data_IF_694709045379
#
_entry.id   IF_694709045379
#
_cell.length_a   1.000
_cell.length_b   1.000
_cell.length_c   1.000
_cell.angle_alpha   90.00
_cell.angle_beta   90.00
_cell.angle_gamma   90.00
#
_symmetry.space_group_name_H-M   'P 1'
#
loop_
_entity.id
_entity.type
_entity.pdbx_description
1 polymer ?
#
# COMPACT_ATOMS: atom_id res chain seq x y z
N UNK A 1 -31.23 -35.98 31.90
CA UNK A 1 -30.75 -36.46 30.70
C UNK A 1 -30.33 -35.21 29.95
N UNK A 2 -32.02 -34.29 29.36
CA UNK A 2 -32.08 -33.21 28.51
C UNK A 2 -30.70 -32.03 28.80
N UNK A 3 -31.36 -31.64 30.08
CA UNK A 3 -30.19 -30.46 30.92
C UNK A 3 -28.46 -30.55 30.74
N UNK A 4 -28.29 -31.98 30.96
CA UNK A 4 -27.14 -32.22 30.71
C UNK A 4 -26.34 -32.04 28.98
N UNK A 5 -27.46 -33.10 27.78
CA UNK A 5 -26.95 -32.59 26.52
C UNK A 5 -26.72 -31.22 26.18
N UNK A 6 -27.73 -30.62 26.50
CA UNK A 6 -27.73 -28.91 26.25
C UNK A 6 -26.70 -28.14 26.95
N UNK A 7 -26.35 -28.74 27.97
CA UNK A 7 -24.67 -28.04 28.49
C UNK A 7 -23.73 -28.24 27.39
N UNK A 8 -23.79 -29.57 27.34
CA UNK A 8 -22.33 -30.13 26.50
C UNK A 8 -22.44 -29.70 25.45
N UNK A 9 -23.77 -29.89 24.52
CA UNK A 9 -23.78 -28.75 23.36
C UNK A 9 -23.28 -27.13 23.28
N UNK A 10 -23.92 -26.51 23.99
CA UNK A 10 -23.48 -25.09 24.44
C UNK A 10 -21.87 -24.87 24.82
N UNK A 11 -21.33 -25.88 25.39
CA UNK A 11 -19.95 -26.01 25.43
C UNK A 11 -19.11 -26.14 24.49
N UNK A 12 -19.44 -27.24 23.50
CA UNK A 12 -18.86 -27.71 22.56
C UNK A 12 -18.36 -26.01 20.96
N UNK A 13 -20.40 -25.68 20.66
CA UNK A 13 -20.36 -23.94 20.57
C UNK A 13 -19.20 -23.73 20.65
N UNK A 14 -19.14 -22.96 22.22
CA UNK A 14 -18.36 -22.11 22.75
C UNK A 14 -16.89 -22.38 22.41
N UNK A 15 -16.74 -23.80 22.09
CA UNK A 15 -14.99 -24.36 22.33
C UNK A 15 -14.89 -23.85 20.72
N UNK A 16 -16.20 -24.46 20.00
CA UNK A 16 -15.57 -23.65 18.44
C UNK A 16 -15.51 -21.84 18.16
N UNK A 17 -16.60 -21.47 18.58
CA UNK A 17 -16.23 -20.02 18.63
C UNK A 17 -15.21 -19.49 19.16
N UNK A 18 -14.04 -19.67 20.19
CA UNK A 18 -13.31 -19.28 20.65
C UNK A 18 -11.38 -19.62 19.91
N UNK A 19 -12.40 -21.35 19.36
CA UNK A 19 -10.69 -21.54 18.13
C UNK A 19 -11.26 -21.24 16.28
N UNK A 20 -12.17 -20.63 16.19
CA UNK A 20 -12.19 -20.21 15.08
C UNK A 20 -10.73 -19.05 15.14
N UNK A 21 -9.95 -18.59 14.31
CA UNK A 21 -9.52 -17.40 13.92
C UNK A 21 -10.36 -16.53 14.11
N UNK A 22 -9.89 -15.41 14.89
CA UNK A 22 -10.71 -14.08 15.01
C UNK A 22 -10.03 -13.13 14.12
N UNK A 23 -9.00 -13.66 13.09
CA UNK A 23 -8.42 -13.03 12.53
C UNK A 23 -9.10 -12.92 10.78
N UNK A 24 -10.85 -12.69 10.84
CA UNK A 24 -11.16 -12.19 9.92
C UNK A 24 -10.94 -11.09 9.84
N UNK A 25 -10.04 -10.29 9.37
CA UNK A 25 -10.08 -9.20 8.73
C UNK A 25 -10.42 -8.94 7.97
N UNK A 26 -11.99 -8.51 8.18
CA UNK A 26 -12.82 -8.86 6.91
C UNK A 26 -12.13 -7.36 6.05
N UNK A 27 -11.32 -8.13 5.44
CA UNK A 27 -10.14 -7.07 4.25
C UNK A 27 -10.98 -6.36 3.43
N UNK A 28 -11.22 -5.30 3.03
CA UNK A 28 -12.06 -4.27 2.47
C UNK A 28 -11.89 -4.59 0.89
N UNK A 29 -11.84 -5.74 0.57
CA UNK A 29 -11.42 -6.27 -0.84
C UNK A 29 -12.77 -5.33 -1.93
N UNK A 30 -13.42 -5.36 -1.17
CA UNK A 30 -15.13 -4.54 -1.82
C UNK A 30 -14.95 -2.93 -1.60
N UNK A 31 -14.11 -2.41 -0.85
CA UNK A 31 -14.45 -1.34 -0.46
C UNK A 31 -13.53 -0.38 -2.05
N UNK A 32 -13.63 0.40 -2.75
CA UNK A 32 -13.37 0.89 -3.56
C UNK A 32 -12.47 2.26 -3.19
N UNK A 33 -12.70 2.67 -1.81
CA UNK A 33 -11.66 3.85 -1.51
C UNK A 33 -11.07 3.88 -0.46
N UNK A 34 -10.52 2.00 -0.68
CA UNK A 34 -9.08 1.48 -0.23
C UNK A 34 -8.53 0.58 -1.18
N UNK A 35 -7.22 1.03 -0.52
CA UNK A 35 -5.82 0.53 -1.61
C UNK A 35 -5.19 -0.49 -0.68
N UNK A 36 -4.84 -1.55 -1.20
CA UNK A 36 -4.14 -3.06 -0.02
C UNK A 36 -2.57 -2.39 0.17
N UNK A 37 -1.85 -1.66 -0.77
CA UNK A 37 -0.50 -0.89 -1.24
C UNK A 37 -0.59 0.09 -0.11
N UNK A 38 -1.72 1.01 -0.54
CA UNK A 38 -1.45 2.22 0.17
C UNK A 38 -1.89 1.92 1.58
N UNK A 39 -2.71 0.94 2.12
CA UNK A 39 -3.23 0.46 3.28
C UNK A 39 -1.85 0.17 4.53
N UNK A 40 -0.97 -0.74 3.54
CA UNK A 40 0.13 -1.21 4.21
C UNK A 40 1.16 -0.24 4.13
N UNK A 41 1.48 0.92 3.53
CA UNK A 41 2.12 2.11 3.22
C UNK A 41 2.13 2.42 4.67
N UNK A 42 0.88 3.11 4.93
CA UNK A 42 0.47 3.39 6.31
C UNK A 42 0.84 2.99 7.79
N UNK A 43 0.94 1.78 7.81
CA UNK A 43 1.17 0.36 8.50
C UNK A 43 2.97 0.80 8.54
N UNK A 44 3.73 0.62 7.13
CA UNK A 44 5.20 0.83 7.31
C UNK A 44 5.59 2.43 7.99
N UNK A 45 5.16 3.53 7.41
CA UNK A 45 5.39 4.47 7.28
C UNK A 45 5.35 4.76 8.96
N UNK A 46 4.08 4.77 10.14
CA UNK A 46 3.76 4.47 11.03
C UNK A 46 4.97 3.92 11.83
N UNK A 47 4.99 2.71 11.66
CA UNK A 47 5.82 1.98 12.04
C UNK A 47 7.67 2.26 12.33
N UNK A 48 7.90 2.80 11.28
CA UNK A 48 8.99 3.22 11.25
C UNK A 48 9.54 4.80 11.08
N UNK A 49 8.45 5.38 11.29
CA UNK A 49 8.92 7.55 11.77
C UNK A 49 8.66 7.16 13.02
N UNK A 50 8.74 6.83 14.33
CA UNK A 50 8.98 6.08 15.62
C UNK A 50 10.14 6.50 16.07
N UNK A 51 10.50 7.32 16.68
CA UNK A 51 11.64 7.39 17.68
C UNK A 51 12.47 6.30 17.79
N UNK A 52 11.98 5.10 18.21
CA UNK A 52 12.37 4.13 17.54
C UNK A 52 11.51 3.01 16.75
N UNK A 53 12.40 3.16 15.64
CA UNK A 53 11.15 2.41 14.24
C UNK A 53 10.86 0.65 14.82
N UNK A 54 9.93 0.58 14.74
CA UNK A 54 8.88 -0.87 14.79
C UNK A 54 9.51 -1.94 13.44
N UNK A 55 10.52 -2.14 13.41
CA UNK A 55 11.19 -2.93 12.18
C UNK A 55 10.30 -4.27 11.74
N UNK A 56 9.69 -4.59 13.36
CA UNK A 56 8.98 -6.46 13.06
C UNK A 56 7.94 -5.87 12.50
N UNK A 57 6.79 -4.71 12.80
CA UNK A 57 5.92 -4.37 12.42
C UNK A 57 5.85 -4.68 10.77
N UNK A 58 6.67 -3.46 10.54
CA UNK A 58 6.80 -2.87 9.17
C UNK A 58 7.35 -4.10 8.34
N UNK A 59 8.16 -5.30 8.66
CA UNK A 59 8.39 -6.28 7.94
C UNK A 59 6.90 -7.39 7.59
N UNK A 60 6.70 -7.46 8.70
CA UNK A 60 5.45 -8.02 8.53
C UNK A 60 4.21 -7.42 7.86
N UNK A 61 3.58 -6.08 7.93
CA UNK A 61 2.99 -5.54 7.03
C UNK A 61 3.60 -5.57 5.45
N UNK A 62 4.81 -5.32 5.36
CA UNK A 62 5.83 -5.82 4.04
C UNK A 62 5.27 -6.94 3.34
N UNK A 63 5.28 -8.12 4.48
CA UNK A 63 5.60 -9.38 3.69
C UNK A 63 4.18 -10.08 3.56
N UNK A 64 2.76 -9.48 3.77
CA UNK A 64 1.73 -10.02 3.39
C UNK A 64 1.28 -9.20 1.91
N UNK A 65 2.46 -8.09 1.62
CA UNK A 65 2.28 -7.59 0.17
C UNK A 65 3.35 -8.09 -0.94
N UNK A 66 4.24 -8.42 -0.45
CA UNK A 66 5.72 -8.89 -1.46
C UNK A 66 5.12 -9.65 -2.57
N UNK A 67 4.47 -10.47 -2.48
CA UNK A 67 3.91 -11.23 -3.50
C UNK A 67 3.18 -10.56 -4.67
N UNK A 68 2.35 -9.80 -4.17
CA UNK A 68 1.49 -8.77 -5.29
C UNK A 68 2.28 -7.52 -5.75
N UNK A 69 3.28 -7.43 -4.74
CA UNK A 69 4.41 -5.85 -5.08
C UNK A 69 5.06 -6.44 -6.44
N UNK A 70 5.95 -7.56 -6.21
CA UNK A 70 6.32 -8.46 -7.02
C UNK A 70 5.48 -9.12 -8.56
N UNK A 71 4.23 -8.99 -8.48
CA UNK A 71 3.39 -9.21 -9.42
C UNK A 71 3.43 -8.59 -10.35
N UNK A 72 2.84 -7.56 -9.85
CA UNK A 72 2.47 -5.80 -10.42
C UNK A 72 3.36 -5.36 -10.51
N UNK A 73 4.68 -4.75 -10.06
CA UNK A 73 5.56 -3.63 -9.96
C UNK A 73 7.33 -4.48 -10.47
N UNK A 74 7.48 -5.63 -10.82
CA UNK A 74 8.52 -6.60 -10.74
C UNK A 74 9.27 -6.85 -9.37
N UNK A 75 9.96 -8.45 -9.58
CA UNK A 75 10.56 -8.75 -8.78
C UNK A 75 11.85 -7.87 -7.84
N UNK A 76 12.50 -6.91 -9.06
CA UNK A 76 13.29 -5.70 -8.77
C UNK A 76 12.85 -4.75 -7.64
N UNK A 77 11.52 -4.74 -8.14
CA UNK A 77 11.16 -3.21 -6.61
C UNK A 77 10.69 -3.93 -5.31
N UNK A 78 10.24 -5.52 -5.25
CA UNK A 78 10.70 -6.02 -4.57
C UNK A 78 11.29 -6.40 -3.62
N UNK A 79 12.19 -6.59 -4.17
CA UNK A 79 13.71 -6.99 -3.48
C UNK A 79 14.45 -5.68 -2.73
N UNK A 80 14.37 -4.52 -3.58
CA UNK A 80 14.74 -3.28 -2.79
C UNK A 80 14.14 -3.02 -1.25
N UNK A 81 12.61 -2.86 -1.48
CA UNK A 81 12.24 -2.92 -0.25
C UNK A 81 12.75 -3.89 0.99
N UNK A 82 12.55 -5.34 0.09
CA UNK A 82 12.79 -6.33 1.05
C UNK A 82 14.41 -5.69 1.56
N UNK A 83 15.48 -5.18 0.77
CA UNK A 83 16.88 -4.38 1.26
C UNK A 83 16.63 -3.49 2.34
N UNK A 84 16.27 -2.63 1.85
CA UNK A 84 15.74 -1.69 2.65
C UNK A 84 15.19 -1.94 4.36
N UNK A 85 14.20 -2.68 4.18
CA UNK A 85 14.52 -2.81 5.42
C UNK A 85 14.55 -3.86 6.08
N UNK A 86 15.25 -5.17 5.59
CA UNK A 86 16.96 -5.55 6.15
C UNK A 86 17.64 -5.15 6.48
N UNK A 87 18.16 -4.09 6.02
CA UNK A 87 19.32 -3.00 5.95
C UNK A 87 18.65 -1.61 7.14
N UNK A 88 17.60 -1.78 7.45
CA UNK A 88 17.37 -0.84 8.55
C UNK A 88 16.85 0.30 8.30
N UNK A 89 16.70 0.92 6.94
CA UNK A 89 16.73 2.36 5.94
C UNK A 89 15.27 2.88 6.16
N UNK A 90 15.14 3.33 7.64
CA UNK A 90 13.40 3.88 8.01
C UNK A 90 13.39 5.11 6.56
N UNK A 91 13.96 6.00 6.28
CA UNK A 91 13.70 7.07 5.39
C UNK A 91 13.74 6.78 4.17
N UNK A 92 14.52 5.46 3.50
CA UNK A 92 15.18 5.11 2.34
C UNK A 92 13.84 3.88 1.91
N UNK A 93 13.02 2.75 2.81
CA UNK A 93 12.18 2.40 2.85
C UNK A 93 10.85 2.96 2.71
N UNK A 94 10.66 4.29 3.78
CA UNK A 94 9.46 5.53 3.28
C UNK A 94 9.41 5.67 2.17
N UNK A 95 10.69 6.42 1.60
CA UNK A 95 10.79 6.83 0.04
C UNK A 95 10.71 6.07 -0.75
N UNK A 96 10.98 5.16 -0.88
CA UNK A 96 10.63 3.97 -1.99
C UNK A 96 9.23 2.98 -1.79
N UNK A 97 8.51 3.55 -1.07
CA UNK A 97 7.36 2.94 -0.56
C UNK A 97 6.52 4.37 -1.08
N UNK A 98 6.61 5.65 -0.67
CA UNK A 98 5.94 6.32 -1.55
C UNK A 98 6.14 6.56 -3.33
N UNK A 99 7.20 6.22 -3.62
CA UNK A 99 7.60 6.10 -4.93
C UNK A 99 6.76 5.09 -5.81
N UNK A 100 6.32 3.66 -5.01
CA UNK A 100 5.52 2.43 -4.92
C UNK A 100 3.81 2.65 -5.20
N UNK A 101 3.94 3.85 -4.38
CA UNK A 101 2.53 4.11 -4.51
C UNK A 101 2.06 5.00 -5.85
N UNK A 102 2.86 5.75 -6.14
CA UNK A 102 3.27 6.68 -7.64
C UNK A 102 2.88 5.62 -8.83
N UNK A 103 3.85 4.38 -8.92
CA UNK A 103 3.86 3.13 -9.38
C UNK A 103 2.48 2.65 -9.82
N UNK A 104 1.76 2.61 -8.52
CA UNK A 104 0.25 2.37 -8.45
C UNK A 104 -0.62 2.51 -9.05
N UNK A 105 -0.95 4.60 -8.76
CA UNK A 105 -1.27 4.88 -9.89
C UNK A 105 -0.70 5.09 -11.00
N UNK A 106 0.28 4.86 -11.73
CA UNK A 106 0.28 4.37 -13.22
C UNK A 106 -0.68 3.56 -13.61
N UNK A 107 -0.51 1.90 -13.01
CA UNK A 107 -0.94 1.46 -13.24
C UNK A 107 -2.28 1.37 -13.22
N UNK A 108 -3.08 1.55 -12.15
CA UNK A 108 -4.23 1.99 -12.07
C UNK A 108 -4.84 3.25 -13.16
N UNK A 109 -4.53 4.00 -14.02
CA UNK A 109 -4.72 5.18 -14.21
C UNK A 109 -4.84 4.55 -16.25
N UNK A 110 -3.51 3.15 -15.92
CA UNK A 110 -3.40 2.64 -17.65
C UNK A 110 -4.75 1.99 -17.67
N UNK A 111 -4.99 1.29 -17.06
CA UNK A 111 -5.86 0.09 -16.38
C UNK A 111 -7.56 0.58 -16.60
N UNK A 112 -7.42 1.74 -16.21
CA UNK A 112 -8.50 2.74 -17.06
C UNK A 112 -8.89 2.71 -17.65
N UNK A 113 -8.10 3.54 -18.35
CA UNK A 113 -7.36 3.98 -20.33
C UNK A 113 -7.77 2.59 -20.82
N UNK A 114 -7.12 1.70 -20.38
CA UNK A 114 -7.12 0.46 -21.65
C UNK A 114 -9.00 -0.01 -21.74
N UNK A 115 -9.93 0.25 -20.63
CA UNK A 115 -10.90 -0.36 -20.83
C UNK A 115 -11.84 0.59 -19.91
N UNK A 116 -12.07 2.02 -20.81
CA UNK A 116 -13.03 2.87 -20.17
C UNK A 116 -15.09 2.44 -20.49
N UNK A 117 -15.04 1.42 -21.62
CA UNK A 117 -16.18 1.07 -21.41
C UNK A 117 -16.65 0.00 -20.41
N UNK A 118 -15.81 -0.26 -19.38
CA UNK A 118 -16.08 -1.07 -18.33
C UNK A 118 -16.35 0.14 -16.94
N UNK A 119 -17.29 0.79 -17.28
CA UNK A 119 -17.53 1.89 -16.60
C UNK A 119 -17.57 1.66 -14.86
N UNK A 120 -18.12 0.24 -14.90
CA UNK A 120 -18.03 -0.01 -13.38
C UNK A 120 -16.60 -0.33 -12.58
N UNK A 121 -15.94 -0.54 -13.86
CA UNK A 121 -14.26 -1.16 -13.44
C UNK A 121 -13.69 0.18 -13.43
N UNK A 122 -13.65 1.02 -14.44
CA UNK A 122 -13.41 2.53 -14.54
C UNK A 122 -13.42 3.29 -13.56
N UNK A 123 -14.39 3.52 -12.90
CA UNK A 123 -14.96 4.40 -11.64
C UNK A 123 -14.33 3.47 -10.58
N UNK A 124 -14.29 2.20 -10.44
CA UNK A 124 -13.62 1.56 -9.43
C UNK A 124 -11.91 1.50 -9.05
N UNK A 125 -11.38 1.51 -10.32
CA UNK A 125 -10.17 1.96 -10.83
C UNK A 125 -9.56 3.46 -10.27
N UNK A 126 -10.36 4.17 -10.45
CA UNK A 126 -9.91 5.89 -10.37
C UNK A 126 -10.53 5.79 -8.97
N UNK A 127 -11.66 5.72 -8.00
CA UNK A 127 -11.29 5.42 -6.83
C UNK A 127 -10.49 5.10 -5.84
N UNK A 128 -9.83 3.24 -6.55
CA UNK A 128 -8.79 3.05 -5.32
C UNK A 128 -7.25 4.19 -5.78
N UNK A 129 -7.39 4.83 -7.01
CA UNK A 129 -5.98 5.96 -7.70
C UNK A 129 -6.04 6.75 -6.76
N UNK A 130 -7.77 7.61 -6.38
CA UNK A 130 -7.87 8.41 -5.29
C UNK A 130 -7.36 7.73 -4.13
N UNK A 131 -7.80 6.68 -3.46
CA UNK A 131 -7.81 6.30 -2.17
C UNK A 131 -6.12 6.43 -1.88
N UNK A 132 -5.02 5.85 -3.49
CA UNK A 132 -3.66 6.15 -3.15
C UNK A 132 -3.40 7.66 -3.09
N UNK A 133 -3.63 8.73 -3.95
CA UNK A 133 -3.52 9.64 -3.55
C UNK A 133 -4.01 10.39 -2.58
N UNK A 134 -4.65 10.10 -1.73
CA UNK A 134 -5.14 10.86 -0.10
C UNK A 134 -4.25 10.44 0.43
N UNK A 135 -3.61 9.23 0.91
CA UNK A 135 -1.91 8.63 1.10
C UNK A 135 -1.09 9.98 1.08
N UNK A 136 -0.92 9.80 0.05
CA UNK A 136 0.31 10.67 -0.62
C UNK A 136 0.42 11.89 -0.36
N UNK A 137 -1.46 12.41 0.01
CA UNK A 137 -1.30 14.19 -0.31
C UNK A 137 -0.11 14.65 1.04
N UNK A 138 -0.17 13.93 2.09
CA UNK A 138 0.45 14.60 3.18
C UNK A 138 2.00 15.00 3.07
N UNK A 139 2.42 14.16 2.22
CA UNK A 139 3.80 14.16 1.54
C UNK A 139 3.83 14.75 0.45
N UNK A 140 2.94 14.74 -0.41
CA UNK A 140 3.22 15.97 -1.54
C UNK A 140 3.08 17.50 -1.25
N UNK A 141 1.77 17.58 -0.28
CA UNK A 141 1.44 19.18 0.64
C UNK A 141 3.00 19.85 1.47
N UNK A 142 4.05 18.86 1.22
CA UNK A 142 5.25 19.60 1.63
C UNK A 142 5.46 20.08 0.64
N UNK A 143 5.26 19.75 -0.72
CA UNK A 143 6.24 20.22 -2.00
C UNK A 143 5.74 20.93 -3.17
N UNK A 144 3.94 21.22 -2.80
CA UNK A 144 3.27 21.50 -3.73
C UNK A 144 2.59 22.73 -2.75
N UNK A 145 1.98 23.75 -3.49
CA UNK A 145 0.83 24.56 -3.05
C UNK A 145 -0.03 23.77 -2.30
N UNK A 146 -1.24 24.16 -1.86
CA UNK A 146 -2.56 24.37 -1.43
C UNK A 146 -3.13 24.06 -2.85
N UNK A 147 -3.28 25.19 -3.62
CA UNK A 147 -3.90 25.58 -4.40
C UNK A 147 -3.20 24.20 -5.81
N UNK A 148 -2.19 23.59 -5.46
CA UNK A 148 -2.14 22.72 -6.59
C UNK A 148 -2.85 21.13 -6.14
N UNK A 149 -2.45 21.05 -4.99
CA UNK A 149 -3.67 20.07 -4.27
C UNK A 149 -4.62 20.13 -4.49
N UNK A 150 -5.65 20.87 -4.58
CA UNK A 150 -6.94 21.32 -4.96
C UNK A 150 -7.11 21.12 -5.99
N UNK A 151 -5.84 21.25 -7.16
CA UNK A 151 -6.15 21.19 -8.54
C UNK A 151 -6.13 19.34 -9.05
N UNK A 152 -5.29 19.17 -8.27
CA UNK A 152 -5.13 17.81 -8.05
C UNK A 152 -6.33 16.91 -8.14
N UNK A 153 -6.92 17.23 -6.83
CA UNK A 153 -8.23 16.83 -6.48
C UNK A 153 -9.51 17.02 -7.88
N UNK A 154 -9.52 17.82 -7.94
CA UNK A 154 -10.37 18.52 -8.92
C UNK A 154 -10.26 17.51 -9.98
N UNK A 155 -8.49 17.09 -10.65
CA UNK A 155 -8.75 16.34 -12.06
C UNK A 155 -9.39 15.05 -11.41
N UNK A 156 -9.04 14.08 -10.65
CA UNK A 156 -9.94 12.79 -9.72
C UNK A 156 -11.74 13.34 -10.44
N UNK A 157 -12.00 14.59 -9.97
CA UNK A 157 -13.07 14.84 -10.55
C UNK A 157 -13.87 14.25 -11.90
N UNK A 158 -13.10 15.32 -12.23
CA UNK A 158 -12.60 15.42 -14.15
C UNK A 158 -12.87 13.81 -14.66
N UNK A 159 -11.81 13.05 -13.87
CA UNK A 159 -11.99 11.99 -14.44
C UNK A 159 -12.44 11.50 -14.06
N UNK A 160 -13.48 11.08 -13.33
CA UNK A 160 -14.25 10.39 -12.72
C UNK A 160 -15.54 10.59 -13.64
N UNK A 161 -15.86 11.90 -13.91
CA UNK A 161 -16.50 12.39 -14.97
C UNK A 161 -16.47 12.05 -16.65
N UNK A 162 -14.92 12.01 -16.68
CA UNK A 162 -14.55 11.59 -17.79
C UNK A 162 -14.91 10.46 -18.52
N UNK A 163 -15.11 9.45 -17.60
CA UNK A 163 -15.24 7.69 -17.66
C UNK A 163 -16.82 7.68 -18.20
N UNK A 164 -17.62 8.61 -18.02
CA UNK A 164 -19.12 8.43 -18.43
C UNK A 164 -19.62 8.06 -17.71
N UNK A 165 -21.13 7.62 -17.99
CA UNK A 165 -22.30 6.98 -17.11
C UNK A 165 -23.11 6.70 -18.26
N UNK A 166 -23.28 4.95 -17.40
CA UNK A 166 -24.08 4.23 -18.82
C UNK A 166 -25.66 4.65 -18.81
N UNK A 167 -26.06 5.19 -17.29
CA UNK A 167 -27.09 5.32 -17.33
C UNK A 167 -28.20 4.15 -16.97
N UNK A 168 -29.48 4.63 -16.24
CA UNK A 168 -29.93 3.65 -15.83
C UNK A 168 -31.28 3.14 -16.69
N UNK A 169 -31.08 1.93 -17.58
CA UNK A 169 -31.78 1.37 -18.99
C UNK A 169 -31.92 2.62 -19.88
N UNK A 170 -30.58 3.25 -20.05
CA UNK A 170 -29.97 3.84 -21.01
C UNK A 170 -30.52 5.61 -20.67
N UNK A 171 -31.21 5.87 -19.42
CA UNK A 171 -31.70 7.34 -19.16
C UNK A 171 -30.58 8.18 -18.48
N UNK A 172 -30.00 8.96 -19.13
CA UNK A 172 -29.05 9.78 -18.33
C UNK A 172 -27.61 9.06 -18.76
N UNK A 173 -27.25 8.68 -19.68
CA UNK A 173 -26.47 8.08 -20.30
C UNK A 173 -25.66 8.89 -20.90
N UNK A 174 -24.13 9.33 -20.57
CA UNK A 174 -23.33 10.09 -21.20
C UNK A 174 -22.29 9.09 -21.57
N UNK A 175 -21.27 9.30 -23.00
CA UNK A 175 -20.31 8.47 -23.30
C UNK A 175 -18.80 8.67 -22.78
N UNK A 176 -17.98 8.24 -22.22
CA UNK A 176 -16.74 8.71 -22.02
C UNK A 176 -16.08 9.51 -22.91
N UNK A 177 -15.67 10.52 -22.18
CA UNK A 177 -14.45 11.39 -22.90
C UNK A 177 -13.20 10.83 -22.66
N UNK A 178 -12.95 10.05 -23.24
CA UNK A 178 -11.36 9.48 -23.36
C UNK A 178 -10.03 10.62 -23.76
N UNK A 179 -10.14 11.86 -23.85
CA UNK A 179 -9.47 12.81 -23.79
C UNK A 179 -9.09 13.55 -22.87
N UNK A 180 -10.41 14.16 -22.27
CA UNK A 180 -10.57 14.22 -20.41
C UNK A 180 -9.55 13.42 -19.56
N UNK A 181 -10.07 12.42 -19.95
CA UNK A 181 -9.58 11.17 -19.16
C UNK A 181 -8.09 11.13 -19.04
N UNK A 182 -7.97 11.43 -20.65
CA UNK A 182 -6.27 10.80 -20.43
C UNK A 182 -5.58 12.55 -19.94
N UNK A 183 -6.05 13.52 -20.27
CA UNK A 183 -5.47 14.55 -19.84
C UNK A 183 -5.68 14.81 -18.35
N UNK A 184 -6.57 14.75 -17.99
CA UNK A 184 -6.31 14.11 -16.00
C UNK A 184 -6.11 13.44 -15.69
N UNK A 185 -5.50 12.12 -15.81
CA UNK A 185 -4.69 11.81 -15.34
C UNK A 185 -3.09 11.44 -15.64
N UNK A 186 -2.86 12.66 -16.67
CA UNK A 186 -1.51 12.86 -17.09
C UNK A 186 -1.24 14.04 -16.51
N UNK A 187 -1.91 15.27 -15.64
CA UNK A 187 -2.06 15.98 -15.18
C UNK A 187 -1.33 15.52 -13.70
N UNK A 188 -2.79 14.25 -12.86
CA UNK A 188 -2.44 14.02 -11.80
C UNK A 188 -1.09 12.96 -11.63
N UNK A 189 -0.81 12.06 -12.44
CA UNK A 189 0.35 11.37 -12.99
C UNK A 189 1.83 12.20 -12.97
N UNK A 190 2.46 13.17 -13.40
CA UNK A 190 2.70 13.91 -14.26
C UNK A 190 3.11 14.91 -12.98
N UNK A 191 2.42 15.43 -12.02
CA UNK A 191 2.82 16.43 -11.00
C UNK A 191 3.13 15.33 -9.76
N UNK A 192 2.81 14.70 -9.70
CA UNK A 192 3.57 13.49 -8.60
C UNK A 192 4.61 12.94 -8.92
N UNK A 193 4.91 12.08 -9.87
CA UNK A 193 6.22 11.29 -10.20
C UNK A 193 7.32 11.88 -9.86
N UNK A 194 7.65 13.14 -10.34
CA UNK A 194 9.02 14.22 -9.95
C UNK A 194 8.92 14.33 -8.12
N UNK A 195 8.11 13.95 -7.58
CA UNK A 195 8.43 14.40 -6.25
C UNK A 195 8.62 13.06 -5.34
N UNK A 196 8.24 11.86 -5.77
CA UNK A 196 8.80 10.90 -5.23
C UNK A 196 9.39 9.88 -6.29
N UNK A 197 11.09 9.98 -6.49
CA UNK A 197 11.55 9.28 -7.20
C UNK A 197 11.73 8.20 -6.28
N UNK A 198 11.82 6.94 -7.31
CA UNK A 198 12.63 5.76 -6.83
C UNK A 198 14.14 5.65 -6.76
N UNK A 199 14.29 4.72 -6.16
CA UNK A 199 15.87 4.59 -5.49
C UNK A 199 16.06 3.47 -5.26
N UNK A 200 16.92 2.48 -6.45
CA UNK A 200 17.31 1.01 -5.96
C UNK A 200 17.68 1.04 -4.65
N UNK A 201 17.89 -0.54 -4.16
CA UNK A 201 19.15 -0.08 -3.01
C UNK A 201 20.38 -0.27 -3.33
N UNK A 202 21.04 0.55 -2.57
CA UNK A 202 22.56 0.68 -2.22
C UNK A 202 23.05 0.15 -1.25
N UNK A 203 23.92 -1.08 -1.33
CA UNK A 203 24.27 -1.56 0.09
C UNK A 203 25.20 -0.49 0.70
N UNK A 204 25.07 -0.12 2.36
CA UNK A 204 26.22 1.06 2.65
C UNK A 204 27.39 0.36 2.58
N UNK A 205 28.41 0.99 1.81
CA UNK A 205 29.73 0.74 2.07
C UNK A 205 30.26 0.50 2.73
N UNK A 206 30.55 -1.02 2.89
CA UNK A 206 31.36 -1.17 3.97
C UNK A 206 32.13 -0.27 4.65
N UNK A 207 32.42 0.17 6.05
CA UNK A 207 33.55 0.84 6.51
C UNK A 207 34.54 0.51 6.18
N UNK A 208 35.53 1.34 5.78
CA UNK A 208 36.32 0.62 4.98
C UNK A 208 37.40 -0.11 6.25
N UNK A 209 37.74 -1.46 6.49
CA UNK A 209 38.79 -2.10 7.50
C UNK A 209 39.77 -0.85 7.72
N UNK A 210 39.58 -0.69 8.75
CA UNK A 210 40.52 0.36 9.21
C UNK A 210 41.86 0.12 8.90
N UNK A 211 42.55 0.96 8.20
CA UNK A 211 43.85 0.93 7.78
C UNK A 211 44.43 1.84 8.83
N UNK A 212 44.95 0.73 9.96
CA UNK A 212 45.80 1.07 11.10
C UNK A 212 46.83 1.20 10.90
N UNK A 213 47.25 2.61 10.71
CA UNK A 213 48.50 3.18 10.33
C UNK A 213 48.72 3.62 11.99
N UNK A 214 49.71 2.20 12.35
CA UNK A 214 50.30 2.16 13.51
C UNK A 214 51.35 3.59 13.21
N UNK A 215 51.17 4.41 14.45
CA UNK A 215 51.44 5.81 14.86
C UNK A 215 52.24 5.25 15.32
N UNK A 216 53.60 4.23 15.67
CA UNK A 216 54.73 4.02 16.17
C UNK A 216 55.49 5.56 16.29
N UNK A 217 55.41 6.28 17.22
CA UNK A 217 56.57 7.70 17.95
C UNK A 217 56.26 8.00 18.62
N UNK A 218 55.99 7.71 20.16
CA UNK A 218 56.41 8.26 21.44
C UNK A 218 57.35 9.01 21.80
N UNK A 219 57.80 10.47 21.45
CA UNK A 219 59.30 10.24 21.52
C UNK A 219 58.85 11.05 23.06
N UNK A 220 59.27 9.80 24.25
CA UNK A 220 59.17 10.51 25.76
C UNK A 220 60.47 10.34 26.15
N UNK A 221 60.99 11.98 26.30
CA UNK A 221 62.19 12.45 27.31
C UNK A 221 62.08 11.48 28.49
N UNK A 222 63.40 11.27 28.46
CA UNK A 222 64.25 10.79 29.96
C UNK A 222 64.69 11.82 30.74
N UNK A 223 64.37 11.98 32.28
CA UNK A 223 65.18 11.79 32.98
C UNK A 223 66.17 10.38 33.86
N UNK A 224 67.31 10.52 34.65
CA UNK A 224 68.26 9.38 34.59
C UNK A 224 68.26 9.04 35.84
N UNK A 225 68.65 7.81 36.08
CA UNK A 225 69.64 6.74 36.72
C UNK A 225 68.56 6.70 38.46
N UNK A 226 68.65 5.85 38.69
CA UNK A 226 69.57 4.80 39.58
C UNK A 226 69.16 3.03 39.82
N UNK A 227 70.37 2.72 39.56
CA UNK A 227 70.31 1.06 40.53
C UNK A 227 69.32 0.38 40.93
N UNK A 228 69.24 -0.64 40.58
CA UNK A 228 68.69 -2.41 41.31
C UNK A 228 68.96 -3.45 40.55
N UNK A 229 69.92 -3.65 40.89
CA UNK A 229 69.75 -5.67 41.12
C UNK A 229 68.75 -6.43 40.73
N UNK A 230 68.91 -7.73 40.14
CA UNK A 230 68.81 -9.29 40.50
C UNK A 230 67.63 -10.22 39.35
N UNK A 231 68.59 -11.38 39.20
CA UNK A 231 67.66 -12.30 39.09
C UNK A 231 67.05 -13.19 38.21
N UNK A 232 67.17 -13.78 36.87
CA UNK A 232 67.27 -15.22 36.42
C UNK A 232 65.61 -15.65 36.45
N UNK A 233 64.81 -16.69 35.31
CA UNK A 233 65.51 -17.28 34.74
C UNK A 233 64.66 -18.28 34.27
N UNK A 234 64.50 -18.50 32.84
CA UNK A 234 63.49 -19.50 31.77
C UNK A 234 61.69 -19.32 31.64
N UNK A 235 61.05 -19.40 31.00
CA UNK A 235 61.45 -20.63 29.72
C UNK A 235 60.47 -21.15 29.07
N UNK A 236 60.83 -20.90 27.56
CA UNK A 236 59.66 -22.37 26.47
C UNK A 236 58.21 -22.33 26.32
N UNK A 237 57.93 -22.63 25.24
CA UNK A 237 57.62 -23.15 24.49
C UNK A 237 56.13 -23.51 24.06
N UNK A 238 55.46 -23.02 23.59
CA UNK A 238 55.18 -23.72 22.09
C UNK A 238 54.24 -25.04 21.91
N UNK A 239 53.01 -24.80 21.25
CA UNK A 239 52.48 -25.68 20.17
C UNK A 239 50.75 -26.45 20.70
N UNK A 240 50.65 -27.55 19.86
CA UNK A 240 49.23 -27.46 18.82
C UNK A 240 48.20 -27.69 19.24
N UNK A 241 47.19 -27.41 18.59
CA UNK A 241 46.22 -28.39 17.79
C UNK A 241 45.87 -29.48 18.03
N UNK A 242 44.45 -29.83 18.06
CA UNK A 242 43.42 -30.61 17.18
C UNK A 242 42.36 -31.49 17.24
N UNK A 243 41.30 -31.26 16.27
CA UNK A 243 40.37 -32.04 16.29
C UNK A 243 39.37 -32.40 17.22
N UNK A 244 37.90 -32.85 16.72
CA UNK A 244 37.23 -33.46 16.01
C UNK A 244 36.04 -33.31 15.51
N UNK A 245 35.25 -33.55 14.84
CA UNK A 245 33.81 -33.36 14.46
C UNK A 245 32.98 -34.62 14.24
N UNK A 246 31.78 -34.95 14.80
CA UNK A 246 31.01 -35.45 14.37
C UNK A 246 29.10 -35.32 15.18
N UNK A 247 28.38 -35.63 14.72
CA UNK A 247 26.92 -35.17 15.18
C UNK A 247 26.13 -36.09 15.57
N UNK A 248 24.98 -36.62 16.29
CA UNK A 248 23.90 -37.15 16.49
C UNK A 248 23.24 -36.95 17.36
N UNK A 249 21.76 -37.02 16.99
CA UNK A 249 20.15 -36.61 17.33
C UNK A 249 20.29 -37.16 18.70
N UNK A 250 19.11 -36.30 19.25
CA UNK A 250 17.92 -37.00 19.35
C UNK A 250 16.09 -36.30 19.58
N UNK A 251 15.09 -36.93 18.58
CA UNK A 251 14.35 -37.74 19.14
C UNK A 251 13.29 -37.24 20.16
N UNK A 252 12.15 -37.51 20.10
CA UNK A 252 10.79 -36.92 20.78
C UNK A 252 9.90 -37.83 21.78
N UNK A 253 9.45 -37.09 22.52
CA UNK A 253 8.79 -37.62 23.86
C UNK A 253 9.43 -37.26 25.14
N UNK A 254 8.08 -35.63 25.75
CA UNK A 254 7.01 -36.10 26.06
C UNK A 254 7.12 -36.47 27.91
N UNK A 255 6.54 -35.28 28.34
CA UNK A 255 5.60 -35.55 29.89
C UNK A 255 6.07 -34.99 31.16
N UNK A 256 5.56 -34.18 31.94
CA UNK A 256 5.32 -33.81 32.96
C UNK A 256 6.64 -33.06 33.83
N UNK A 257 6.37 -32.28 34.98
CA UNK A 257 5.21 -32.43 35.69
C UNK A 257 4.95 -30.73 36.39
N UNK A 258 4.01 -30.08 36.58
CA UNK A 258 3.26 -29.04 37.91
C UNK A 258 4.55 -27.83 38.81
N UNK A 259 4.54 -27.30 39.10
CA UNK A 259 3.08 -26.49 39.42
C UNK A 259 3.33 -24.85 39.92
N UNK A 260 2.18 -23.89 39.84
CA UNK A 260 2.00 -22.63 40.91
C UNK A 260 2.42 -21.81 40.47
N UNK A 261 2.29 -20.26 40.51
CA UNK A 261 1.20 -20.45 41.47
C UNK A 261 0.29 -18.57 40.89
N UNK A 262 -0.90 -18.46 41.56
CA UNK A 262 -1.05 -17.10 41.78
C UNK A 262 -1.52 -15.95 40.61
N UNK A 263 -3.06 -16.30 40.78
CA UNK A 263 -4.24 -15.16 40.68
C UNK A 263 -3.83 -13.65 40.82
N UNK A 264 -4.15 -12.70 39.95
CA UNK A 264 -5.25 -11.61 39.92
C UNK A 264 -6.15 -11.22 39.88
N UNK A 265 -7.23 -11.39 39.76
CA UNK A 265 -8.39 -10.80 39.21
C UNK A 265 -8.70 -9.46 39.69
N UNK A 266 -9.12 -8.67 38.19
CA UNK A 266 -9.89 -7.55 38.57
C UNK A 266 -10.76 -7.47 37.44
N UNK A 267 -12.37 -7.21 37.70
CA UNK A 267 -13.49 -7.19 37.01
C UNK A 267 -13.84 -6.01 36.47
N UNK A 268 -14.61 -5.65 35.38
CA UNK A 268 -14.66 -4.29 34.77
C UNK A 268 -15.66 -3.75 34.54
N UNK A 269 -15.25 -2.54 34.31
CA UNK A 269 -15.89 -1.36 34.39
C UNK A 269 -16.73 -0.38 33.49
N UNK A 270 -17.85 -0.25 32.84
CA UNK A 270 -18.62 0.44 32.02
C UNK A 270 -18.15 0.68 30.16
N UNK A 271 -19.44 0.58 29.91
CA UNK A 271 -19.87 1.50 28.71
C UNK A 271 -20.55 2.50 28.98
N UNK A 272 -19.68 3.31 27.37
CA UNK A 272 -21.14 4.40 27.49
C UNK A 272 -21.92 4.24 26.13
N UNK A 273 -23.14 4.88 26.43
CA UNK A 273 -23.81 4.58 25.38
C UNK A 273 -24.07 5.09 24.05
N UNK A 274 -24.92 4.50 23.11
CA UNK A 274 -24.66 5.30 21.67
C UNK A 274 -26.32 6.08 21.80
N UNK A 275 -26.52 7.42 21.33
CA UNK A 275 -27.65 7.98 21.10
C UNK A 275 -27.12 8.67 19.45
N UNK A 276 -28.12 7.80 18.68
CA UNK A 276 -29.38 7.66 17.02
C UNK A 276 -29.99 9.18 17.32
N UNK A 277 -29.90 10.14 16.68
CA UNK A 277 -31.34 10.92 16.44
C UNK A 277 -31.98 10.09 15.27
N UNK A 278 -33.52 10.13 15.81
CA UNK A 278 -34.21 9.58 14.59
C UNK A 278 -35.07 10.70 13.92
N UNK A 279 -34.95 9.97 12.75
CA UNK A 279 -36.22 10.99 11.57
C UNK A 279 -37.72 10.74 11.07
N UNK A 280 -38.49 11.98 12.10
CA UNK A 280 -40.09 11.50 11.29
C UNK A 280 -40.29 12.18 10.59
N UNK A 281 -40.75 11.83 9.72
CA UNK A 281 -42.00 12.28 8.48
C UNK A 281 -43.19 12.95 8.85
N UNK A 282 -43.79 14.30 8.29
CA UNK A 282 -45.21 14.80 7.99
C UNK A 282 -44.73 16.35 7.54
N UNK A 283 -45.25 16.68 6.37
CA UNK A 283 -46.28 16.86 5.67
C UNK A 283 -47.36 17.42 5.35
N UNK A 284 -47.66 18.12 4.04
CA UNK A 284 -48.66 19.06 3.97
C UNK A 284 -48.78 20.80 4.49
N UNK A 285 -49.14 21.07 3.23
CA UNK A 285 -50.12 22.50 2.72
C UNK A 285 -49.18 23.39 3.55
N UNK A 286 -49.47 24.91 2.41
CA UNK A 286 -50.37 25.61 1.01
C UNK A 286 -50.25 26.94 1.07
N UNK A 287 -50.43 28.00 0.45
CA UNK A 287 -50.61 29.22 0.23
C UNK A 287 -50.74 30.40 -0.03
N UNK A 288 -50.73 30.89 -1.29
CA UNK A 288 -50.58 31.79 -2.00
C UNK A 288 -50.15 33.06 -1.71
N UNK A 289 -50.03 34.20 -2.61
CA UNK A 289 -49.92 35.64 -2.51
C UNK A 289 -48.51 35.80 -3.70
N UNK A 290 -48.96 36.13 -5.45
CA UNK A 290 -49.03 37.63 -5.70
C UNK A 290 -48.59 38.53 -5.10
N UNK A 291 -47.58 39.27 -5.80
CA UNK A 291 -47.83 40.09 -7.49
C UNK A 291 -46.63 41.01 -8.20
N UNK A 292 -46.26 41.05 -9.14
CA UNK A 292 -46.25 42.12 -9.80
C UNK A 292 -44.46 42.43 -10.35
N UNK A 293 -44.45 43.20 -10.93
CA UNK A 293 -44.51 43.54 -12.55
C UNK A 293 -43.27 44.17 -12.94
N UNK A 294 -43.06 43.57 -14.05
CA UNK A 294 -42.41 45.00 -15.37
C UNK A 294 -41.63 45.66 -15.12
N UNK A 295 -40.39 46.28 -16.34
CA UNK A 295 -40.40 46.22 -17.34
C UNK A 295 -39.31 47.02 -18.28
N UNK A 296 -38.65 46.74 -19.16
CA UNK A 296 -38.09 47.23 -19.95
C UNK A 296 -36.51 48.35 -19.29
N UNK A 297 -36.02 48.84 -19.97
CA UNK A 297 -35.34 48.36 -21.42
C UNK A 297 -33.85 48.39 -22.21
N UNK A 298 -33.66 48.02 -22.85
CA UNK A 298 -32.96 47.92 -24.26
C UNK A 298 -31.77 48.91 -24.43
N UNK A 299 -30.54 48.68 -24.34
CA UNK A 299 -30.41 49.24 -25.83
C UNK A 299 -28.29 49.00 -26.31
N UNK A 300 -28.66 48.01 -27.01
CA UNK A 300 -27.05 47.70 -27.75
C UNK A 300 -26.05 48.97 -28.15
N UNK A 301 -24.63 48.60 -28.45
CA UNK A 301 -24.16 49.56 -29.17
C UNK A 301 -22.43 48.34 -29.24
N UNK A 302 -22.56 48.38 -30.55
CA UNK A 302 -21.15 47.67 -31.18
C UNK A 302 -21.20 48.60 -32.20
N UNK A 303 -19.98 48.75 -33.32
CA UNK A 303 -18.36 48.67 -32.62
C UNK A 303 -17.65 49.23 -33.13
N UNK A 304 -16.27 49.02 -32.73
CA UNK A 304 -15.31 49.80 -33.71
C UNK A 304 -13.93 49.36 -33.84
N UNK A 305 -13.05 49.33 -34.97
CA UNK A 305 -12.36 48.46 -35.35
C UNK A 305 -11.42 49.18 -34.90
N UNK A 306 -10.20 48.51 -34.70
CA UNK A 306 -8.82 49.21 -35.21
C UNK A 306 -7.69 47.16 -35.95
N UNK A 307 -7.60 47.27 -36.58
CA UNK A 307 -6.28 46.84 -36.99
C UNK A 307 -4.59 47.46 -37.28
N UNK A 308 -4.00 46.85 -37.22
CA UNK A 308 -3.24 46.94 -38.37
C UNK A 308 -2.11 45.25 -38.36
N UNK A 309 -2.06 45.19 -39.85
CA UNK A 309 -0.84 44.15 -40.41
C UNK A 309 0.57 44.45 -39.69
N UNK A 310 1.89 43.95 -39.96
CA UNK A 310 1.89 42.93 -41.17
C UNK A 310 3.32 42.25 -40.89
N UNK A 311 3.70 41.26 -41.64
CA UNK A 311 5.01 40.52 -42.01
C UNK A 311 5.94 39.60 -41.07
N UNK A 312 6.71 38.48 -41.47
CA UNK A 312 6.58 37.92 -42.32
C UNK A 312 7.63 36.68 -42.22
N UNK A 313 7.54 35.78 -42.96
CA UNK A 313 8.50 35.13 -43.47
C UNK A 313 8.60 33.80 -42.95
N UNK A 314 8.26 32.77 -43.45
CA UNK A 314 9.41 31.30 -43.26
C UNK A 314 10.40 31.00 -44.38
N UNK A 315 10.93 30.74 -44.41
CA UNK A 315 12.51 29.90 -44.87
C UNK A 315 13.15 28.85 -44.08
N UNK A 316 13.34 27.61 -44.23
CA UNK A 316 13.79 27.09 -44.98
C UNK A 316 15.16 26.48 -44.36
N UNK A 317 15.68 25.61 -43.72
CA UNK A 317 17.42 24.87 -43.93
C UNK A 317 17.11 23.65 -42.87
N UNK A 318 17.35 22.27 -44.40
CA UNK A 318 17.85 21.44 -43.69
C UNK A 318 19.48 21.19 -43.15
N UNK A 319 19.66 20.01 -42.25
CA UNK A 319 21.06 20.03 -42.52
C UNK A 319 21.16 18.57 -41.96
N UNK A 320 22.08 17.54 -42.51
CA UNK A 320 22.04 16.32 -42.54
C UNK A 320 23.08 16.07 -41.87
N UNK A 321 23.23 14.77 -41.27
CA UNK A 321 24.27 13.84 -41.31
C UNK A 321 25.40 13.56 -40.60
N UNK A 322 25.38 12.29 -39.98
CA UNK A 322 27.09 11.80 -38.89
C UNK A 322 26.44 11.86 -37.31
N UNK A 323 26.86 10.71 -36.78
CA UNK A 323 27.58 9.95 -36.76
C UNK A 323 27.34 8.72 -36.19
N UNK A 324 27.15 6.79 -36.62
CA UNK A 324 27.66 5.94 -35.94
C UNK A 324 28.95 5.96 -34.95
N UNK A 325 28.07 5.66 -33.87
CA UNK A 325 29.77 4.84 -32.98
C UNK A 325 29.35 3.55 -32.87
N UNK A 326 29.68 2.07 -32.66
CA UNK A 326 29.55 1.31 -32.23
C UNK A 326 30.19 0.99 -30.77
N UNK A 327 29.56 0.69 -29.37
CA UNK A 327 30.13 -0.18 -28.65
C UNK A 327 29.29 -1.34 -27.82
N UNK A 328 30.03 -2.24 -28.00
CA UNK A 328 28.99 -3.58 -27.32
C UNK A 328 29.64 -3.70 -25.92
N UNK A 329 28.96 -3.15 -24.81
CA UNK A 329 28.55 -3.82 -23.37
C UNK A 329 27.60 -4.41 -23.04
N UNK A 330 27.49 -5.18 -22.53
CA UNK A 330 26.84 -5.66 -21.51
C UNK A 330 25.18 -5.84 -20.82
N UNK A 331 24.50 -6.46 -21.61
CA UNK A 331 23.64 -6.67 -20.87
C UNK A 331 23.05 -6.61 -19.39
N UNK A 332 22.52 -5.58 -19.46
CA UNK A 332 21.35 -5.46 -17.91
C UNK A 332 20.62 -4.89 -18.77
N UNK A 333 19.28 -5.37 -18.01
CA UNK A 333 18.30 -5.20 -18.53
C UNK A 333 17.81 -3.45 -17.15
N UNK A 334 18.53 -2.65 -18.60
CA UNK A 334 17.86 -1.15 -18.13
C UNK A 334 16.72 -0.93 -18.54
N UNK A 335 15.85 -0.96 -17.45
CA UNK A 335 14.53 -0.90 -17.07
C UNK A 335 14.52 0.77 -18.18
N UNK A 336 13.81 0.27 -19.47
CA UNK A 336 13.05 1.35 -20.90
C UNK A 336 12.59 2.29 -19.68
N UNK A 337 13.15 3.65 -20.13
CA UNK A 337 12.54 4.86 -19.43
C UNK A 337 11.28 4.67 -19.31
N UNK A 338 10.10 4.69 -18.64
CA UNK A 338 8.83 4.63 -18.39
C UNK A 338 8.41 5.95 -19.07
N UNK A 339 7.79 5.92 -19.33
CA UNK A 339 7.28 6.96 -20.57
C UNK A 339 6.70 8.07 -19.70
N UNK A 340 7.07 9.35 -19.62
CA UNK A 340 6.10 10.30 -18.90
C UNK A 340 4.43 10.25 -18.84
N UNK A 341 3.86 10.10 -19.95
CA UNK A 341 2.48 10.00 -20.11
C UNK A 341 1.78 8.57 -19.84
N UNK A 342 1.03 9.05 -19.29
CA UNK A 342 -0.68 7.75 -19.59
C UNK A 342 -0.92 7.66 -20.64
N UNK A 343 -1.16 6.83 -21.38
CA UNK A 343 -1.65 6.73 -22.89
C UNK A 343 -2.09 5.19 -22.58
N UNK A 344 -2.59 3.97 -22.27
CA UNK A 344 -3.39 3.00 -22.15
C UNK A 344 -3.35 1.88 -22.50
N UNK A 345 -1.71 2.38 -23.40
CA UNK A 345 -1.20 0.97 -24.17
C UNK A 345 -0.04 0.27 -22.96
N UNK A 346 0.53 0.75 -21.75
CA UNK A 346 1.39 0.31 -20.94
C UNK A 346 0.97 -1.28 -21.16
N UNK A 347 1.12 -2.32 -21.22
CA UNK A 347 1.24 -3.36 -20.36
C UNK A 347 1.27 -4.11 -19.43
N UNK A 348 -0.11 -3.45 -17.60
CA UNK A 348 0.55 -4.17 -16.38
C UNK A 348 0.05 -5.32 -16.36
N UNK A 349 0.78 -6.17 -15.70
CA UNK A 349 0.25 -7.26 -14.46
C UNK A 349 -1.25 -7.20 -14.77
N UNK A 350 -2.14 -8.22 -15.50
CA UNK A 350 -3.48 -7.92 -15.36
C UNK A 350 -4.19 -7.70 -13.55
N UNK A 351 -4.60 -7.11 -13.29
CA UNK A 351 -5.38 -6.96 -11.71
C UNK A 351 -5.91 -8.40 -11.44
N UNK A 352 -5.23 -9.50 -11.01
CA UNK A 352 -6.31 -10.49 -10.36
C UNK A 352 -7.37 -10.38 -9.79
N UNK A 353 -8.68 -10.33 -10.22
CA UNK A 353 -9.33 -10.27 -9.84
C UNK A 353 -9.98 -12.06 -9.02
N UNK A 354 -9.20 -11.87 -7.78
CA UNK A 354 -8.67 -13.10 -6.97
C UNK A 354 -10.18 -13.24 -6.65
N UNK A 355 -10.50 -14.40 -7.60
CA UNK A 355 -11.77 -15.26 -6.80
C UNK A 355 -11.71 -16.08 -5.44
N UNK A 356 -11.23 -14.93 -4.58
CA UNK A 356 -10.88 -15.52 -2.88
C UNK A 356 -11.70 -16.03 -2.02
N UNK A 357 -13.15 -16.52 -3.34
CA UNK A 357 -14.05 -17.28 -2.28
C UNK A 357 -13.48 -18.90 -2.73
N UNK A 358 -13.09 -19.16 -0.94
CA UNK A 358 -12.46 -20.60 -0.79
C UNK A 358 -13.42 -21.19 -1.07
N UNK A 359 -14.00 -22.42 -2.34
CA UNK A 359 -14.65 -23.09 -2.43
C UNK A 359 -14.94 -24.17 -1.43
N UNK A 360 -13.92 -24.68 -0.83
CA UNK A 360 -14.09 -25.35 0.22
C UNK A 360 -14.52 -24.74 1.63
N UNK A 361 -14.46 -23.76 1.73
CA UNK A 361 -15.42 -22.97 3.24
C UNK A 361 -16.73 -22.35 2.28
N UNK A 362 -16.96 -21.99 1.44
CA UNK A 362 -17.97 -21.93 0.99
C UNK A 362 -18.99 -23.05 0.69
N UNK A 363 -18.19 -24.42 -0.07
CA UNK A 363 -18.92 -25.48 0.20
C UNK A 363 -19.02 -26.25 1.62
N UNK A 364 -18.12 -25.64 2.19
CA UNK A 364 -18.08 -26.55 3.83
C UNK A 364 -19.28 -25.54 4.92
N UNK A 365 -19.80 -24.36 4.78
CA UNK A 365 -20.88 -23.92 4.86
C UNK A 365 -21.82 -23.96 4.41
N UNK A 366 -22.22 -24.01 3.03
CA UNK A 366 -23.46 -25.06 2.83
C UNK A 366 -23.52 -26.40 3.26
N UNK A 367 -22.63 -27.21 3.34
CA UNK A 367 -22.69 -28.33 3.39
C UNK A 367 -22.85 -28.39 5.15
N UNK A 368 -22.37 -27.48 5.73
CA UNK A 368 -22.75 -27.95 7.37
C UNK A 368 -24.00 -27.69 7.59
N UNK A 369 -24.95 -26.14 7.18
CA UNK A 369 -26.18 -25.69 7.12
C UNK A 369 -27.19 -26.79 6.61
N UNK A 370 -26.67 -27.75 5.96
CA UNK A 370 -27.42 -28.93 5.01
C UNK A 370 -27.61 -29.93 6.36
N UNK A 371 -26.60 -30.11 6.76
CA UNK A 371 -26.64 -31.25 7.75
C UNK A 371 -27.44 -31.43 9.18
N UNK A 372 -26.49 -29.35 9.77
CA UNK A 372 -27.60 -29.62 10.26
C UNK A 372 -29.33 -28.86 10.56
N UNK A 373 -29.72 -28.86 9.38
CA UNK A 373 -30.93 -28.92 8.90
C UNK A 373 -31.92 -30.04 8.78
N UNK A 374 -30.73 -31.21 8.07
CA UNK A 374 -31.27 -32.45 8.18
C UNK A 374 -31.50 -33.00 9.58
N UNK A 375 -30.69 -32.90 10.45
CA UNK A 375 -30.07 -33.18 11.85
C UNK A 375 -31.27 -32.97 12.31
N UNK A 376 -31.94 -31.34 12.20
CA UNK A 376 -32.89 -31.14 13.02
C UNK A 376 -34.50 -31.63 12.35
N UNK A 377 -34.43 -31.41 11.45
CA UNK A 377 -35.99 -32.35 10.89
C UNK A 377 -35.99 -33.60 11.45
N UNK A 378 -34.98 -34.68 11.21
CA UNK A 378 -34.82 -35.61 11.78
C UNK A 378 -35.08 -35.90 13.13
N UNK A 379 -34.70 -35.06 14.20
CA UNK A 379 -34.93 -34.71 15.36
C UNK A 379 -36.21 -34.49 15.57
N UNK A 380 -36.87 -33.56 14.62
CA UNK A 380 -38.53 -33.35 15.30
C UNK A 380 -39.33 -34.18 15.05
N UNK A 381 -39.31 -34.98 13.55
CA UNK A 381 -39.83 -36.16 13.55
C UNK A 381 -39.86 -37.20 14.83
N UNK A 382 -38.54 -37.59 14.91
CA UNK A 382 -38.39 -38.41 16.06
C UNK A 382 -39.23 -38.14 17.27
N UNK A 383 -39.52 -37.13 17.93
CA UNK A 383 -40.36 -36.68 18.36
C UNK A 383 -41.57 -36.50 18.48
N UNK A 384 -42.07 -36.47 17.05
CA UNK A 384 -43.58 -36.58 16.79
C UNK A 384 -44.25 -34.83 17.06
N UNK A 385 -43.30 -33.89 16.58
CA UNK A 385 -43.80 -32.73 16.17
C UNK A 385 -44.33 -32.70 14.85
N UNK A 386 -43.77 -33.46 13.98
CA UNK A 386 -44.83 -34.20 12.46
C UNK A 386 -45.30 -35.42 12.45
#
# INVERSE_FOLDING_TARGET
>A
MRKMFMKTAMLVVAIFLVLAPTSAWAYSYGDANTEDVAETFKVVAAALSKSSPDWKTAEAAHKERREEIAAHFGESVAKTLDSNIKARQAKETIANYKALLVMNLDRRFENTLKDVSDYTNAKMLLAKARATFVVLSPYAEAKLSAAKIQSLNADFDTALEAIGNPGLFGVGQKDADEKALKDAVNRIYGSLKPLFPYTVYKAPAKPAAGGGTSSDKGTTAKPPTTAGTGNTDKGTASKPAASDAKPSTPAKDAEKEQQDDKAVQTAPDAAPPADAPDAAAGDAAADEGATDAAADDTAAEEPAADQPADAASTDDQAVADNAAADDTAAEGEVASAEPDTIDGTKEHAAMARTDKTNPAVTVGVIGGVAVVGAGAVWLARRKGFF
#
